data_IF_832259375249
#
_entry.id   IF_832259375249
#
_cell.length_a   1.000
_cell.length_b   1.000
_cell.length_c   1.000
_cell.angle_alpha   90.00
_cell.angle_beta   90.00
_cell.angle_gamma   90.00
#
_symmetry.space_group_name_H-M   'P 1'
#
loop_
_entity.id
_entity.type
_entity.pdbx_description
1 polymer ?
#
# COMPACT_ATOMS: atom_id res chain seq x y z
N UNK A 1 48.36 -40.27 9.86
CA UNK A 1 47.56 -39.12 10.46
C UNK A 1 47.58 -37.66 9.51
N UNK A 2 47.01 -37.06 9.17
CA UNK A 2 44.84 -36.81 9.27
C UNK A 2 44.77 -36.49 7.78
N UNK A 3 43.39 -37.20 7.95
CA UNK A 3 42.60 -36.68 6.84
C UNK A 3 42.10 -35.28 6.49
N UNK A 4 42.07 -34.62 5.25
CA UNK A 4 41.86 -33.39 5.06
C UNK A 4 40.40 -33.50 4.88
N UNK A 5 39.19 -33.45 5.28
CA UNK A 5 38.13 -33.00 5.22
C UNK A 5 37.53 -32.02 4.97
N UNK A 6 36.85 -32.06 3.98
CA UNK A 6 36.56 -30.33 3.11
C UNK A 6 34.85 -30.33 3.32
N UNK A 7 34.71 -29.36 4.24
CA UNK A 7 33.28 -28.85 4.72
C UNK A 7 32.75 -28.62 4.09
N UNK A 8 31.57 -28.98 3.14
CA UNK A 8 30.63 -28.34 2.18
C UNK A 8 30.07 -27.33 3.19
N UNK A 9 30.30 -26.26 3.45
CA UNK A 9 29.17 -25.35 4.17
C UNK A 9 27.76 -25.47 3.13
N UNK A 10 26.66 -25.77 3.51
CA UNK A 10 24.96 -25.75 3.06
C UNK A 10 24.56 -24.46 3.17
N UNK A 11 25.09 -23.16 2.49
CA UNK A 11 24.04 -21.99 2.91
C UNK A 11 22.86 -21.77 2.38
N UNK A 12 21.97 -22.39 3.11
CA UNK A 12 20.48 -22.72 2.68
C UNK A 12 20.11 -21.91 4.18
N UNK A 13 19.87 -20.00 3.98
CA UNK A 13 19.56 -19.12 4.96
C UNK A 13 19.16 -18.14 4.94
N UNK A 14 18.74 -17.23 3.19
CA UNK A 14 18.50 -16.28 2.60
C UNK A 14 17.04 -16.01 2.38
N UNK A 15 16.40 -16.88 2.02
CA UNK A 15 15.16 -16.74 1.37
C UNK A 15 13.66 -15.95 1.84
N UNK A 16 14.03 -15.58 3.17
CA UNK A 16 12.86 -16.02 4.13
C UNK A 16 12.05 -14.32 4.07
N UNK A 17 12.89 -13.39 3.68
CA UNK A 17 12.25 -12.16 3.71
C UNK A 17 11.84 -11.56 2.56
N UNK A 18 12.15 -12.56 1.60
CA UNK A 18 11.29 -11.76 0.26
C UNK A 18 9.87 -12.17 -0.09
N UNK A 19 9.76 -13.16 0.70
CA UNK A 19 7.95 -13.73 0.90
C UNK A 19 6.88 -12.76 1.25
N UNK A 20 7.28 -12.05 2.20
CA UNK A 20 6.42 -10.77 2.82
C UNK A 20 5.82 -9.74 1.85
N UNK A 21 7.02 -9.08 0.69
CA UNK A 21 6.62 -8.14 -0.20
C UNK A 21 5.63 -8.77 -1.08
N UNK A 22 5.53 -9.98 -1.48
CA UNK A 22 4.84 -10.43 -2.66
C UNK A 22 3.21 -10.55 -1.80
N UNK A 23 2.74 -10.57 -0.96
CA UNK A 23 1.74 -10.65 -0.12
C UNK A 23 0.00 -9.50 -0.36
N UNK A 24 0.69 -8.71 -1.17
CA UNK A 24 -0.05 -7.23 -1.76
C UNK A 24 0.16 -7.11 -2.89
N UNK A 25 0.80 -7.42 -4.06
CA UNK A 25 1.22 -6.81 -5.70
C UNK A 25 -0.12 -7.77 -6.52
N UNK A 26 -1.28 -8.16 -5.69
CA UNK A 26 -1.99 -8.68 -6.80
C UNK A 26 -3.40 -8.68 -5.57
N UNK A 27 -4.61 -8.26 -6.32
CA UNK A 27 -5.80 -8.40 -5.56
C UNK A 27 -6.45 -9.60 -5.74
N UNK A 28 -7.13 -10.23 -5.27
CA UNK A 28 -7.44 -9.77 -3.91
C UNK A 28 -6.67 -9.59 -3.18
N UNK A 29 -5.80 -8.43 -1.85
CA UNK A 29 -4.98 -9.25 -1.37
C UNK A 29 -5.56 -9.53 0.38
N UNK A 30 -4.73 -10.75 0.86
CA UNK A 30 -4.98 -11.19 1.89
C UNK A 30 -5.66 -10.27 3.05
N UNK A 31 -6.57 -11.43 3.95
CA UNK A 31 -6.89 -10.73 4.99
C UNK A 31 -5.44 -9.51 5.95
N UNK A 32 -5.81 -8.72 6.67
CA UNK A 32 -7.13 -8.32 6.85
C UNK A 32 -8.02 -7.44 5.63
N UNK A 33 -7.52 -7.48 4.64
CA UNK A 33 -7.93 -6.19 4.03
C UNK A 33 -9.64 -6.57 3.20
N UNK A 34 -9.94 -5.50 2.93
CA UNK A 34 -11.49 -5.53 2.79
C UNK A 34 -11.48 -4.64 1.40
N UNK A 35 -12.20 -5.18 0.41
CA UNK A 35 -12.53 -3.56 -0.77
C UNK A 35 -13.46 -2.55 -0.15
N UNK A 36 -13.15 -1.39 -0.33
CA UNK A 36 -13.48 -0.38 -0.14
C UNK A 36 -15.13 -0.08 -0.45
N UNK A 37 -15.00 -0.43 -1.37
CA UNK A 37 -17.00 -0.33 -2.07
C UNK A 37 -17.45 -1.37 -1.02
N UNK A 38 -17.66 -2.41 -0.86
CA UNK A 38 -18.05 -2.88 0.44
C UNK A 38 -18.22 -2.27 1.61
N UNK A 39 -17.55 -1.51 2.13
CA UNK A 39 -17.46 -0.73 3.07
C UNK A 39 -18.06 0.34 2.83
N UNK A 40 -18.33 1.44 2.07
CA UNK A 40 -18.91 2.84 1.70
C UNK A 40 -19.42 2.78 0.71
N UNK A 41 -20.74 3.41 -0.02
CA UNK A 41 -21.33 3.86 -1.32
C UNK A 41 -20.18 4.58 -2.44
N UNK A 42 -19.19 3.40 -2.95
CA UNK A 42 -18.55 3.90 -3.69
C UNK A 42 -18.15 2.80 -4.95
N UNK A 43 -18.32 3.39 -6.30
CA UNK A 43 -17.71 2.25 -7.18
C UNK A 43 -16.97 1.08 -6.83
N UNK A 44 -16.64 0.44 -7.59
CA UNK A 44 -15.55 -0.57 -7.26
C UNK A 44 -14.42 -0.43 -7.62
N UNK A 45 -14.26 0.44 -8.99
CA UNK A 45 -13.22 1.57 -9.38
C UNK A 45 -13.30 2.92 -9.05
N UNK A 46 -11.92 3.37 -8.58
CA UNK A 46 -11.67 4.40 -9.04
C UNK A 46 -11.21 5.37 -9.57
N UNK A 47 -11.81 6.30 -10.74
CA UNK A 47 -10.95 6.81 -11.36
C UNK A 47 -9.83 7.75 -11.07
N UNK A 48 -8.13 7.45 -11.39
CA UNK A 48 -7.35 8.15 -10.58
C UNK A 48 -6.62 7.89 -9.70
N UNK A 49 -7.01 6.25 -8.96
CA UNK A 49 -7.42 5.61 -8.19
C UNK A 49 -7.28 3.85 -7.85
N UNK A 50 -8.25 3.56 -8.51
CA UNK A 50 -7.85 1.71 -9.09
C UNK A 50 -8.81 1.16 -8.19
N UNK A 51 -9.00 0.02 -8.01
CA UNK A 51 -9.43 -0.89 -6.95
C UNK A 51 -8.95 -1.19 -5.43
N UNK A 52 -10.05 0.02 -4.68
CA UNK A 52 -9.50 -0.19 -3.55
C UNK A 52 -9.81 -1.37 -2.36
N UNK A 53 -8.51 -1.21 -1.08
CA UNK A 53 -8.60 -2.24 -0.62
C UNK A 53 -7.90 -1.70 1.10
N UNK A 54 -8.07 -2.03 1.86
CA UNK A 54 -7.94 -1.25 3.45
C UNK A 54 -8.14 -2.32 4.52
N UNK A 55 -7.34 -2.48 5.04
CA UNK A 55 -7.47 -2.97 6.81
C UNK A 55 -8.65 -2.04 7.43
N UNK A 56 -10.20 -2.48 7.49
CA UNK A 56 -10.79 -0.97 8.22
C UNK A 56 -10.50 -0.83 9.60
N UNK A 57 -9.66 -1.70 10.68
CA UNK A 57 -9.24 -1.41 11.90
C UNK A 57 -7.98 -0.01 11.30
N UNK A 58 -7.69 0.20 10.34
CA UNK A 58 -6.98 1.37 10.31
C UNK A 58 -7.50 3.12 9.27
N UNK A 59 -8.42 2.50 9.38
CA UNK A 59 -9.35 3.85 8.86
C UNK A 59 -9.69 5.11 10.09
N UNK A 60 -9.41 5.97 9.56
CA UNK A 60 -9.53 6.68 7.87
C UNK A 60 -8.34 6.41 7.46
N UNK A 61 -7.19 6.52 7.91
CA UNK A 61 -5.68 7.17 7.57
C UNK A 61 -5.31 5.83 6.55
N UNK A 62 -5.58 4.57 6.54
CA UNK A 62 -5.15 3.54 5.87
C UNK A 62 -3.64 2.71 6.06
N UNK A 63 -2.91 2.48 5.42
CA UNK A 63 -3.00 2.44 3.92
C UNK A 63 -3.84 1.77 3.19
N UNK A 64 -4.56 3.10 1.67
CA UNK A 64 -5.57 1.77 0.97
C UNK A 64 -4.52 1.58 -0.15
N UNK A 65 -4.67 0.07 -0.34
CA UNK A 65 -3.96 -0.66 -1.51
C UNK A 65 -4.90 -0.44 -2.80
N UNK A 66 -4.30 0.41 -3.99
CA UNK A 66 -4.55 0.87 -5.32
C UNK A 66 -4.17 -0.90 -5.91
N UNK A 67 -5.31 -1.43 -6.80
CA UNK A 67 -5.10 -2.01 -8.13
C UNK A 67 -5.18 -1.64 -9.60
N UNK A 68 -4.70 -1.74 -10.29
CA UNK A 68 -5.58 -1.82 -11.85
C UNK A 68 -6.39 -2.72 -12.15
N UNK A 69 -6.87 -2.65 -13.11
CA UNK A 69 -8.26 -3.71 -13.90
C UNK A 69 -7.32 -5.07 -13.90
N UNK A 70 -6.24 -5.19 -14.04
CA UNK A 70 -5.35 -6.31 -14.26
C UNK A 70 -5.69 -7.18 -12.43
N UNK A 71 -5.52 -6.31 -11.44
CA UNK A 71 -5.22 -6.85 -10.34
C UNK A 71 -3.78 -6.53 -10.00
N UNK A 72 -3.08 -5.46 -10.58
CA UNK A 72 -1.66 -5.60 -9.98
C UNK A 72 -1.73 -4.27 -8.94
N UNK A 73 -1.32 -4.39 -8.30
CA UNK A 73 -0.50 -3.39 -6.78
C UNK A 73 -0.16 -2.06 -7.86
N UNK A 74 -0.76 -0.86 -7.92
CA UNK A 74 -0.38 0.02 -8.43
C UNK A 74 0.21 1.67 -7.72
N UNK A 75 -0.46 1.86 -6.33
CA UNK A 75 -0.42 2.65 -5.08
C UNK A 75 -0.30 2.04 -3.84
N UNK A 76 0.21 2.69 -3.14
CA UNK A 76 -0.24 2.52 -1.50
C UNK A 76 -0.43 4.06 -0.88
N UNK A 77 -1.77 4.29 -0.20
CA UNK A 77 -1.98 5.36 -0.28
C UNK A 77 -2.63 5.73 1.37
N UNK A 78 -1.96 6.97 1.87
CA UNK A 78 -2.52 7.11 3.14
C UNK A 78 -2.86 8.56 3.20
N UNK A 79 -4.67 8.45 3.83
CA UNK A 79 -5.47 9.27 4.30
C UNK A 79 -4.99 10.43 5.09
N UNK A 80 -4.41 11.29 5.45
CA UNK A 80 -4.11 12.20 6.70
C UNK A 80 -4.17 13.69 6.91
N UNK A 81 -5.22 13.36 7.75
CA UNK A 81 -6.04 14.17 7.82
C UNK A 81 -5.57 15.38 8.54
N UNK A 82 -5.44 16.65 7.93
CA UNK A 82 -4.65 17.85 7.63
C UNK A 82 -4.63 18.81 9.27
N UNK A 83 -5.89 18.59 9.99
CA UNK A 83 -5.71 18.75 11.51
C UNK A 83 -5.00 17.98 12.12
N UNK A 84 -4.69 17.15 11.99
CA UNK A 84 -3.82 16.41 12.67
C UNK A 84 -2.01 16.19 12.53
N UNK A 85 -2.15 16.45 11.85
CA UNK A 85 -0.27 17.37 11.03
C UNK A 85 -0.06 18.85 12.00
N UNK A 86 0.09 18.65 13.45
CA UNK A 86 0.73 19.41 14.15
C UNK A 86 1.26 19.19 14.92
N UNK A 87 1.69 19.95 15.90
CA UNK A 87 2.98 20.17 16.86
C UNK A 87 2.84 18.97 18.20
N UNK A 88 1.40 19.12 18.72
CA UNK A 88 1.01 18.39 19.49
C UNK A 88 0.54 16.32 19.03
N UNK A 89 0.45 16.66 17.74
CA UNK A 89 0.17 15.00 17.34
C UNK A 89 0.96 14.73 15.60
N UNK A 90 1.50 13.18 16.49
CA UNK A 90 1.89 12.27 15.33
C UNK A 90 1.10 11.38 14.70
N UNK A 91 1.26 11.19 13.76
CA UNK A 91 1.17 9.90 12.79
C UNK A 91 1.99 9.21 12.45
N UNK A 92 2.82 8.69 13.90
CA UNK A 92 3.84 7.18 13.94
C UNK A 92 3.37 5.78 13.33
N UNK A 93 3.99 4.93 13.39
CA UNK A 93 3.44 3.51 13.13
C UNK A 93 2.70 3.22 12.04
N UNK A 94 2.28 4.35 11.15
CA UNK A 94 1.63 3.70 9.86
C UNK A 94 2.14 2.73 9.51
N UNK A 95 0.76 1.20 8.67
CA UNK A 95 1.66 0.26 8.37
C UNK A 95 2.15 0.38 6.80
N UNK A 96 3.19 -0.31 6.73
CA UNK A 96 3.86 -0.21 5.03
C UNK A 96 3.82 -1.54 4.81
N UNK A 97 2.36 -2.31 4.31
CA UNK A 97 2.45 -3.51 3.07
C UNK A 97 3.73 -4.31 2.27
N UNK A 98 4.32 -3.21 2.08
CA UNK A 98 5.46 -3.78 1.17
C UNK A 98 5.36 -3.13 -0.72
N UNK A 99 6.05 -3.65 -1.22
CA UNK A 99 6.01 -3.44 -2.58
C UNK A 99 7.37 -2.12 -2.90
N UNK A 100 7.41 -2.48 -4.02
CA UNK A 100 9.17 -1.47 -4.12
C UNK A 100 8.11 0.06 -4.57
N UNK A 101 8.90 0.91 -4.00
CA UNK A 101 8.13 2.62 -4.31
C UNK A 101 9.25 2.89 -5.40
N UNK A 102 8.76 3.54 -6.39
CA UNK A 102 9.28 4.30 -7.32
C UNK A 102 9.00 5.72 -7.37
N UNK A 103 8.23 6.10 -6.67
CA UNK A 103 7.56 7.84 -6.50
C UNK A 103 6.87 7.96 -5.14
N UNK A 104 6.84 9.28 -4.90
CA UNK A 104 5.66 9.61 -3.98
C UNK A 104 5.22 10.61 -4.23
N UNK A 105 3.99 10.67 -4.79
CA UNK A 105 3.29 12.24 -4.06
C UNK A 105 2.90 12.32 -3.28
N UNK A 106 2.67 13.70 -2.88
CA UNK A 106 1.83 14.20 -1.89
C UNK A 106 0.78 15.30 -2.60
N UNK A 107 -0.35 15.22 -2.04
CA UNK A 107 -1.50 16.33 -2.26
C UNK A 107 -2.65 16.62 -1.16
N UNK A 108 -3.13 17.91 -1.33
CA UNK A 108 -4.46 18.25 -0.57
C UNK A 108 -5.44 17.72 -1.37
N UNK A 109 -6.50 16.80 -0.35
CA UNK A 109 -7.49 16.70 -0.64
C UNK A 109 -8.55 17.94 -0.03
N UNK A 110 -9.74 18.07 -0.89
CA UNK A 110 -10.48 19.02 0.92
C UNK A 110 -11.47 18.24 1.16
N UNK A 111 -11.66 16.73 1.05
CA UNK A 111 -13.07 16.37 1.71
C UNK A 111 -13.70 15.24 0.40
N UNK A 112 -14.37 14.55 1.04
CA UNK A 112 -14.93 14.26 0.10
C UNK A 112 -16.23 13.02 0.83
N UNK A 113 -16.93 12.49 -0.05
CA UNK A 113 -18.28 11.59 0.97
C UNK A 113 -17.13 10.39 1.72
N UNK A 114 -17.60 9.92 2.34
CA UNK A 114 -16.62 8.77 3.12
C UNK A 114 -15.33 9.40 4.07
N UNK A 115 -14.67 10.39 3.81
CA UNK A 115 -13.99 10.93 4.30
C UNK A 115 -13.97 13.06 4.33
N UNK A 116 -14.77 13.32 4.84
CA UNK A 116 -15.37 14.75 4.81
C UNK A 116 -13.94 15.76 5.30
N UNK A 117 -13.55 15.22 5.94
CA UNK A 117 -12.46 16.39 6.54
C UNK A 117 -11.19 16.64 5.75
N UNK A 118 -10.58 17.70 4.89
CA UNK A 118 -9.52 18.04 4.39
C UNK A 118 -8.26 17.19 4.74
N UNK A 119 -7.77 16.26 4.02
CA UNK A 119 -6.78 15.30 4.19
C UNK A 119 -5.76 15.75 3.09
N UNK A 120 -4.23 14.93 3.76
CA UNK A 120 -3.20 15.35 2.93
C UNK A 120 -3.36 13.66 2.08
N UNK A 121 -3.30 13.67 1.53
CA UNK A 121 -3.45 12.07 0.18
C UNK A 121 -1.55 11.61 0.20
N UNK A 122 -1.04 10.84 0.71
CA UNK A 122 0.40 10.36 0.85
C UNK A 122 0.29 9.16 -0.27
N UNK A 123 0.68 9.42 -1.64
CA UNK A 123 0.79 8.61 -2.59
C UNK A 123 1.79 7.69 -2.77
N UNK A 124 2.42 6.52 -2.35
CA UNK A 124 3.55 5.64 -2.56
C UNK A 124 2.94 4.57 -4.18
N UNK A 125 3.88 5.27 -5.13
CA UNK A 125 3.49 4.62 -6.36
C UNK A 125 4.51 3.53 -6.33
N UNK A 126 3.86 2.17 -6.94
CA UNK A 126 4.64 1.06 -7.24
C UNK A 126 5.33 0.48 -8.41
N UNK A 127 4.85 1.82 -9.89
CA UNK A 127 5.11 1.76 -10.74
C UNK A 127 5.61 3.10 -11.11
N UNK A 128 6.01 2.99 -12.57
CA UNK A 128 6.47 4.35 -13.01
C UNK A 128 5.47 5.52 -13.41
N UNK A 129 6.07 6.47 -13.03
CA UNK A 129 5.01 7.86 -13.67
C UNK A 129 4.45 8.03 -14.75
N UNK A 130 5.03 6.77 -15.77
CA UNK A 130 4.21 7.09 -16.58
C UNK A 130 3.05 6.09 -16.65
N UNK A 131 3.20 4.95 -16.12
CA UNK A 131 2.27 3.59 -15.54
C UNK A 131 1.04 3.97 -14.47
N UNK A 132 0.95 5.33 -14.06
CA UNK A 132 0.24 5.86 -13.30
C UNK A 132 -0.94 5.81 -13.93
N UNK A 133 -0.94 5.87 -15.53
CA UNK A 133 -2.84 5.55 -16.27
C UNK A 133 -2.77 4.77 -15.94
N UNK A 134 -2.07 3.72 -16.00
CA UNK A 134 -3.24 2.23 -15.69
C UNK A 134 -4.55 2.48 -14.74
N UNK A 135 -4.44 3.28 -13.49
CA UNK A 135 -6.07 3.69 -12.90
C UNK A 135 -6.20 5.03 -13.42
N UNK A 136 -6.25 5.52 -14.50
CA UNK A 136 -6.88 6.76 -15.04
C UNK A 136 -8.01 6.60 -15.19
N UNK A 137 -8.75 5.42 -15.57
CA UNK A 137 -9.79 5.11 -16.39
C UNK A 137 -10.32 3.83 -15.67
#
# INVERSE_FOLDING_TARGET
>A
MKKLILAVAFTAGSSLCAMAADEVTKAPPAAPYEQVSKLVKLPDFLPGMGQLFVDPTTLPAGPFLAYDHDGKLVSTIYMLPIKDLNPDKRLDDLKAPGGNVDHVDIYYNAGHPGVPEPHAHVVLWHVSAADEARVAK
#
